data_IF_545234496809
#
_entry.id   IF_545234496809
#
_cell.length_a   1.000
_cell.length_b   1.000
_cell.length_c   1.000
_cell.angle_alpha   90.00
_cell.angle_beta   90.00
_cell.angle_gamma   90.00
#
_symmetry.space_group_name_H-M   'P 1'
#
loop_
_entity.id
_entity.type
_entity.pdbx_description
1 polymer ?
#
# COMPACT_ATOMS: atom_id res chain seq x y z
N UNK A 1 0.02 3.60 10.43
CA UNK A 1 -0.81 2.58 9.32
C UNK A 1 0.07 2.16 8.76
N UNK A 2 0.42 1.13 7.52
CA UNK A 2 1.14 0.72 6.90
C UNK A 2 0.37 -0.10 5.97
N UNK A 3 0.27 0.55 4.61
CA UNK A 3 -0.07 -0.40 3.57
C UNK A 3 0.89 -0.32 2.40
N UNK A 4 0.76 -1.52 2.14
CA UNK A 4 1.63 -2.37 0.97
C UNK A 4 0.96 -2.18 -0.29
N UNK A 5 1.32 -1.25 -1.63
CA UNK A 5 0.61 -1.16 -2.87
C UNK A 5 1.33 -2.42 -4.00
N UNK A 6 0.23 -3.69 -4.62
CA UNK A 6 0.96 -4.17 -4.98
C UNK A 6 1.60 -3.65 -6.30
N UNK A 7 2.86 -4.48 -6.94
CA UNK A 7 3.16 -3.70 -8.36
C UNK A 7 1.89 -5.27 -9.07
N UNK A 8 1.95 -4.72 -10.31
CA UNK A 8 1.01 -5.17 -11.20
C UNK A 8 1.83 -5.51 -12.59
N UNK A 9 1.33 -6.91 -12.92
CA UNK A 9 1.44 -7.26 -14.13
C UNK A 9 1.50 -6.28 -15.27
N UNK A 10 1.69 -6.49 -16.62
CA UNK A 10 1.50 -5.86 -17.76
C UNK A 10 -0.06 -5.54 -18.13
N UNK A 11 -0.73 -6.86 -17.51
CA UNK A 11 -2.31 -6.91 -17.93
C UNK A 11 -3.10 -6.08 -16.92
N UNK A 12 -2.12 -5.49 -15.75
CA UNK A 12 -2.77 -4.65 -14.83
C UNK A 12 -3.09 -5.70 -13.81
N UNK A 13 -3.09 -7.08 -13.89
CA UNK A 13 -3.26 -8.05 -12.62
C UNK A 13 -2.31 -7.68 -11.45
N UNK A 14 -2.62 -7.47 -10.37
CA UNK A 14 -1.68 -7.38 -9.07
C UNK A 14 -1.01 -8.48 -8.70
N UNK A 15 0.33 -8.56 -8.77
CA UNK A 15 1.07 -9.72 -8.40
C UNK A 15 1.56 -9.93 -6.76
N UNK A 16 1.30 -11.58 -6.14
CA UNK A 16 1.37 -12.35 -4.80
C UNK A 16 2.80 -11.44 -4.15
N UNK A 17 2.84 -11.11 -3.15
CA UNK A 17 4.42 -10.65 -1.91
C UNK A 17 5.15 -9.54 -2.94
N UNK A 18 4.97 -9.11 -4.58
CA UNK A 18 6.09 -8.21 -4.78
C UNK A 18 5.01 -6.84 -4.96
N UNK A 19 5.51 -5.69 -4.54
CA UNK A 19 4.77 -4.22 -4.31
C UNK A 19 5.92 -3.47 -3.36
N UNK A 20 5.24 -2.33 -2.95
CA UNK A 20 6.13 -1.51 -2.35
C UNK A 20 5.48 -0.77 -1.20
N UNK A 21 5.98 -0.62 0.41
CA UNK A 21 5.17 -0.27 1.84
C UNK A 21 5.37 0.72 1.90
N UNK A 22 4.19 1.45 2.09
CA UNK A 22 3.90 3.05 2.70
C UNK A 22 3.37 2.69 3.90
N UNK A 23 3.90 3.97 4.85
CA UNK A 23 3.70 4.02 6.39
C UNK A 23 3.34 5.60 6.27
N UNK A 24 2.52 6.09 7.22
CA UNK A 24 2.00 6.98 8.01
C UNK A 24 1.08 6.97 8.45
N UNK A 25 0.52 8.07 9.73
CA UNK A 25 -0.04 8.29 10.56
C UNK A 25 -1.73 7.81 10.46
N UNK A 26 -1.98 9.07 9.25
CA UNK A 26 -3.10 9.03 8.46
C UNK A 26 -3.91 8.27 7.19
N UNK A 27 -4.65 7.98 6.60
CA UNK A 27 -4.40 7.57 5.21
C UNK A 27 -3.93 8.64 4.54
N UNK A 28 -4.20 10.09 4.47
CA UNK A 28 -3.79 11.02 4.29
C UNK A 28 -2.27 10.72 4.00
N UNK A 29 -1.55 10.47 4.87
CA UNK A 29 0.02 10.67 5.01
C UNK A 29 0.73 9.63 4.29
N UNK A 30 -0.18 8.40 4.04
CA UNK A 30 0.00 7.39 3.39
C UNK A 30 0.16 7.99 1.87
N UNK A 31 -0.77 8.29 1.40
CA UNK A 31 -1.41 8.66 -0.21
C UNK A 31 -0.36 9.40 -0.34
N UNK A 32 0.11 10.71 0.63
CA UNK A 32 1.50 11.67 0.41
C UNK A 32 2.80 10.67 0.32
N UNK A 33 2.93 9.73 0.70
CA UNK A 33 4.36 8.87 0.82
C UNK A 33 4.43 8.13 -1.08
N UNK A 34 2.85 7.97 -1.17
CA UNK A 34 3.05 7.31 -2.38
C UNK A 34 3.24 8.34 -3.47
N UNK A 35 2.89 9.31 -3.86
CA UNK A 35 2.92 10.25 -4.07
C UNK A 35 4.40 11.09 -4.16
N UNK A 36 5.09 10.50 -3.31
CA UNK A 36 6.68 11.02 -3.15
C UNK A 36 7.38 10.27 -3.64
N UNK A 37 6.70 8.89 -3.87
CA UNK A 37 7.60 7.53 -4.98
C UNK A 37 7.53 7.65 -5.89
N UNK A 38 6.75 7.87 -6.76
CA UNK A 38 6.15 8.13 -7.94
C UNK A 38 7.34 9.20 -8.71
N UNK A 39 7.67 8.57 -10.08
CA UNK A 39 8.13 9.94 -10.94
C UNK A 39 7.57 10.99 -11.04
N UNK A 40 5.85 10.82 -10.98
CA UNK A 40 5.19 12.22 -11.21
C UNK A 40 4.74 12.67 -9.83
N UNK A 41 5.76 13.16 -8.90
CA UNK A 41 5.70 14.03 -7.47
C UNK A 41 5.91 15.37 -7.80
N UNK A 42 5.65 15.57 -9.55
CA UNK A 42 5.80 17.16 -9.68
C UNK A 42 4.06 17.38 -9.67
N UNK A 43 3.26 17.27 -9.21
CA UNK A 43 1.45 17.11 -9.13
C UNK A 43 1.57 18.01 -7.61
N UNK A 44 0.85 19.59 -7.80
CA UNK A 44 0.81 19.88 -7.00
C UNK A 44 0.08 19.58 -5.58
N UNK A 45 -1.44 18.99 -6.03
CA UNK A 45 -1.88 18.23 -4.65
C UNK A 45 -2.07 17.10 -4.70
N UNK A 46 -2.51 16.19 -3.61
CA UNK A 46 -2.88 15.13 -3.59
C UNK A 46 -4.15 15.01 -4.79
N UNK A 47 -5.10 15.65 -4.49
CA UNK A 47 -6.01 15.43 -5.45
C UNK A 47 -5.60 14.96 -7.06
N UNK A 48 -4.78 16.14 -7.32
CA UNK A 48 -4.52 15.73 -8.92
C UNK A 48 -3.97 14.37 -9.09
N UNK A 49 -3.14 14.16 -7.78
CA UNK A 49 -2.34 12.82 -7.86
C UNK A 49 -3.47 11.51 -7.92
N UNK A 50 -4.40 11.66 -7.20
CA UNK A 50 -5.43 10.52 -7.02
C UNK A 50 -5.86 10.24 -8.59
N UNK A 51 -6.33 11.73 -9.36
CA UNK A 51 -7.00 11.37 -10.25
C UNK A 51 -6.03 11.17 -11.76
N UNK A 52 -4.65 11.67 -11.63
CA UNK A 52 -4.05 11.01 -12.54
C UNK A 52 -3.65 9.52 -12.46
N UNK A 53 -3.95 9.20 -11.38
CA UNK A 53 -3.40 7.20 -10.95
C UNK A 53 -4.95 6.82 -11.33
N UNK A 54 -6.38 6.72 -11.33
CA UNK A 54 -7.01 6.71 -11.75
C UNK A 54 -7.33 6.68 -12.99
N UNK A 55 -6.80 8.04 -13.64
CA UNK A 55 -6.70 7.96 -15.47
C UNK A 55 -5.77 6.73 -15.65
N UNK A 56 -4.44 6.92 -15.29
CA UNK A 56 -3.79 5.41 -15.35
C UNK A 56 -4.51 3.96 -14.97
N UNK A 57 -5.14 3.74 -14.17
CA UNK A 57 -5.43 2.73 -13.74
C UNK A 57 -6.94 2.32 -14.68
N UNK A 58 -7.36 3.27 -15.22
CA UNK A 58 -8.46 3.09 -16.60
C UNK A 58 -7.96 2.78 -17.52
N UNK A 59 -6.59 4.09 -18.19
CA UNK A 59 -6.27 3.18 -19.19
C UNK A 59 -4.78 2.30 -19.98
N UNK A 60 -4.29 2.20 -18.44
CA UNK A 60 -3.23 1.14 -18.60
C UNK A 60 -3.67 -0.19 -18.54
N UNK A 61 -4.83 -0.59 -17.38
CA UNK A 61 -4.93 -1.68 -16.48
C UNK A 61 -6.69 -2.49 -17.21
N UNK A 62 -7.65 -1.14 -17.72
CA UNK A 62 -8.90 -1.12 -17.83
C UNK A 62 -9.59 -1.10 -16.30
N UNK A 63 -8.99 -1.10 -15.26
CA UNK A 63 -9.54 -0.73 -14.44
C UNK A 63 -10.20 0.49 -13.77
N UNK A 64 -11.88 0.54 -13.34
CA UNK A 64 -12.20 1.62 -13.46
C UNK A 64 -12.50 1.88 -11.98
N UNK A 65 -11.49 2.81 -11.12
CA UNK A 65 -11.10 2.96 -9.55
C UNK A 65 -12.62 4.13 -9.58
N UNK A 66 -13.43 4.61 -8.14
CA UNK A 66 -14.32 5.11 -7.93
C UNK A 66 -13.75 5.80 -6.70
N UNK A 67 -13.66 6.89 -6.68
CA UNK A 67 -13.29 7.53 -5.60
C UNK A 67 -14.36 8.73 -5.19
N UNK A 68 -14.80 8.98 -3.70
CA UNK A 68 -15.78 9.88 -3.46
C UNK A 68 -15.77 10.71 -2.26
N UNK A 69 -15.88 11.67 -1.52
CA UNK A 69 -15.45 12.65 -0.51
C UNK A 69 -15.83 14.11 -1.27
N UNK A 70 -15.35 15.03 -0.51
CA UNK A 70 -15.29 16.48 -0.28
C UNK A 70 -14.44 17.05 -0.20
N UNK A 71 -13.59 16.70 0.98
CA UNK A 71 -12.16 16.99 1.41
C UNK A 71 -11.12 16.10 0.72
N UNK A 72 -9.95 16.30 0.95
CA UNK A 72 -8.65 15.81 0.78
C UNK A 72 -8.82 14.53 1.36
N UNK A 73 -8.98 14.74 2.80
CA UNK A 73 -8.86 13.37 3.51
C UNK A 73 -10.21 12.04 3.01
N UNK A 74 -11.48 12.55 2.94
CA UNK A 74 -11.98 11.48 2.66
C UNK A 74 -12.19 11.00 1.17
N UNK A 75 -11.43 11.42 -0.15
CA UNK A 75 -10.93 11.13 -1.01
C UNK A 75 -9.87 10.58 -1.15
N UNK A 76 -8.80 10.82 0.25
CA UNK A 76 -7.78 9.79 0.19
C UNK A 76 -7.97 8.79 0.67
N UNK A 77 -9.06 8.53 1.51
CA UNK A 77 -9.75 7.52 2.18
C UNK A 77 -10.89 6.35 1.06
N UNK A 78 -11.11 6.99 0.62
CA UNK A 78 -12.00 6.48 -0.74
C UNK A 78 -11.13 5.82 -1.78
N UNK A 79 -10.20 6.29 -2.03
CA UNK A 79 -8.95 6.30 -2.98
C UNK A 79 -8.55 4.85 -2.38
N UNK A 80 -8.25 5.31 -1.37
CA UNK A 80 -7.45 3.63 -0.64
C UNK A 80 -8.03 2.49 -0.71
N UNK A 81 -9.01 2.86 0.31
CA UNK A 81 -10.33 1.52 -0.23
C UNK A 81 -10.57 1.25 -1.50
N UNK A 82 -10.54 2.04 -2.44
CA UNK A 82 -11.27 1.16 -4.11
C UNK A 82 -9.99 0.77 -4.31
N UNK A 83 -8.37 0.94 -4.17
CA UNK A 83 -7.16 -0.34 -4.63
C UNK A 83 -7.56 -1.05 -3.83
N UNK A 84 -7.44 -1.50 -2.35
CA UNK A 84 -7.85 -2.78 -1.68
C UNK A 84 -9.09 -3.34 -2.22
N UNK A 85 -10.37 -2.94 -3.01
CA UNK A 85 -11.51 -3.33 -3.15
C UNK A 85 -10.96 -4.14 -4.36
N UNK A 86 -9.96 -3.27 -5.05
CA UNK A 86 -9.40 -4.11 -6.64
C UNK A 86 -8.15 -4.85 -6.45
N UNK A 87 -7.86 -5.60 -5.11
CA UNK A 87 -6.48 -5.72 -4.47
C UNK A 87 -5.26 -5.37 -5.26
N UNK A 88 -5.26 -4.31 -5.45
CA UNK A 88 -4.27 -3.48 -5.82
C UNK A 88 -3.66 -3.39 -4.61
N UNK A 89 -3.84 -3.02 -3.46
CA UNK A 89 -3.28 -2.59 -1.78
C UNK A 89 -3.82 -3.31 -1.18
N UNK A 90 -3.50 -3.55 0.13
CA UNK A 90 -3.25 -4.57 1.33
C UNK A 90 -3.21 -3.47 2.40
N UNK A 91 -3.87 -3.93 3.15
CA UNK A 91 -3.36 -3.08 4.99
C UNK A 91 -2.93 -3.88 5.34
N UNK A 92 -1.33 -3.57 6.06
CA UNK A 92 -0.76 -4.58 7.28
C UNK A 92 -1.08 -4.39 8.53
N UNK A 93 -1.77 -4.99 9.24
CA UNK A 93 -1.44 -4.67 10.46
C UNK A 93 -0.25 -4.95 11.06
N UNK A 94 0.23 -4.21 12.28
CA UNK A 94 0.84 -4.38 12.82
C UNK A 94 1.13 -5.45 14.39
N UNK A 95 0.69 -6.69 13.93
CA UNK A 95 0.81 -8.30 14.26
C UNK A 95 2.14 -8.34 14.50
N UNK A 96 3.05 -8.08 15.43
CA UNK A 96 4.22 -8.64 15.20
C UNK A 96 4.36 -9.73 14.30
N UNK A 97 4.91 -10.33 13.33
CA UNK A 97 5.46 -11.57 12.97
C UNK A 97 5.87 -12.50 13.97
N UNK A 98 4.38 -13.36 14.55
CA UNK A 98 4.91 -14.31 15.49
C UNK A 98 6.64 -15.03 14.58
N UNK A 99 7.88 -14.55 14.67
CA UNK A 99 8.37 -15.76 14.05
C UNK A 99 7.80 -16.60 15.18
N UNK A 100 7.89 -18.30 14.43
CA UNK A 100 7.90 -19.39 15.64
C UNK A 100 9.22 -19.52 15.88
N UNK A 101 9.76 -19.14 16.85
CA UNK A 101 11.45 -19.44 17.55
C UNK A 101 11.30 -21.24 17.19
N UNK A 102 12.08 -21.95 16.45
CA UNK A 102 11.84 -22.90 16.65
C UNK A 102 12.88 -24.04 17.93
N UNK A 103 11.48 -24.67 18.54
CA UNK A 103 12.36 -25.23 19.80
C UNK A 103 14.32 -25.66 19.98
N UNK A 104 14.19 -25.92 19.00
CA UNK A 104 15.57 -26.01 19.13
C UNK A 104 16.77 -25.14 19.31
N UNK A 105 16.55 -24.25 19.74
CA UNK A 105 17.58 -23.12 19.94
C UNK A 105 18.22 -22.84 21.42
N UNK A 106 17.18 -23.58 22.41
CA UNK A 106 17.31 -23.76 23.43
C UNK A 106 18.11 -24.99 24.49
N UNK A 107 18.55 -26.16 23.07
CA UNK A 107 19.53 -26.82 24.31
C UNK A 107 20.65 -26.56 24.22
N UNK A 108 21.27 -25.24 23.54
CA UNK A 108 22.95 -24.89 23.65
C UNK A 108 23.50 -24.25 25.22
N UNK A 109 23.22 -24.03 25.60
CA UNK A 109 23.51 -23.01 27.24
C UNK A 109 22.97 -23.81 28.52
N UNK A 110 23.42 -24.99 28.51
CA UNK A 110 23.59 -25.67 30.14
C UNK A 110 24.58 -26.50 29.77
N UNK A 111 25.87 -26.12 28.63
CA UNK A 111 27.09 -26.88 28.83
C UNK A 111 28.17 -26.46 29.92
N UNK A 112 28.16 -25.15 30.41
CA UNK A 112 29.06 -24.38 30.89
C UNK A 112 28.48 -24.53 32.58
N UNK A 113 29.29 -25.43 33.75
CA UNK A 113 29.14 -25.55 34.68
C UNK A 113 31.07 -26.01 34.98
#
# INVERSE_FOLDING_TARGET
MRVLIRNTALNGQPLDGDGEVFTGETVTDVVYAMKGSTLFSDQRDIEDYIDMVLRNAKMLSGVELAVRGDTAEEKAASFLDALIKHGLAEVQDDKPARIPIPAIVWQGIDAVR
#
